data_IF_957675095163
#
_entry.id   IF_957675095163
#
_cell.length_a   1.000
_cell.length_b   1.000
_cell.length_c   1.000
_cell.angle_alpha   90.00
_cell.angle_beta   90.00
_cell.angle_gamma   90.00
#
_symmetry.space_group_name_H-M   'P 1'
#
loop_
_entity.id
_entity.type
_entity.pdbx_description
1 polymer ?
#
# COMPACT_ATOMS: atom_id res chain seq x y z
N UNK A 1 0.88 -11.76 25.29
CA UNK A 1 -0.47 -11.71 24.44
C UNK A 1 -0.26 -13.17 23.68
N UNK A 2 -1.40 -13.89 23.76
CA UNK A 2 -1.57 -14.90 22.69
C UNK A 2 -1.37 -15.36 21.92
N UNK A 3 -0.28 -16.31 20.92
CA UNK A 3 -0.49 -16.28 19.70
C UNK A 3 -1.74 -17.24 19.17
N UNK A 4 -2.87 -16.24 18.56
CA UNK A 4 -4.18 -16.70 17.77
C UNK A 4 -5.28 -15.62 18.29
N UNK A 5 -4.88 -14.62 17.79
CA UNK A 5 -6.36 -13.26 18.02
C UNK A 5 -5.95 -12.83 16.75
N UNK A 6 -4.93 -12.87 16.01
CA UNK A 6 -4.76 -12.12 14.85
C UNK A 6 -4.40 -13.14 13.66
N UNK A 7 -4.37 -13.01 12.26
CA UNK A 7 -3.69 -13.73 11.22
C UNK A 7 -2.56 -13.37 10.89
N UNK A 8 -1.33 -14.51 11.18
CA UNK A 8 -0.33 -14.55 11.02
C UNK A 8 0.41 -14.88 9.58
N UNK A 9 0.91 -14.12 8.82
CA UNK A 9 1.42 -14.48 7.63
C UNK A 9 2.14 -15.73 7.07
N UNK A 10 3.16 -16.28 8.87
CA UNK A 10 3.99 -17.20 8.39
C UNK A 10 3.59 -18.40 9.13
N UNK A 11 2.68 -18.40 10.35
CA UNK A 11 2.58 -19.59 10.76
C UNK A 11 0.73 -19.55 11.17
N UNK A 12 0.10 -20.97 11.54
CA UNK A 12 -1.07 -21.13 11.79
C UNK A 12 -1.22 -21.21 12.77
N UNK A 13 -3.13 -21.17 13.06
CA UNK A 13 -3.10 -21.12 14.97
C UNK A 13 -2.25 -22.03 15.51
N UNK A 14 -2.48 -23.15 14.89
CA UNK A 14 -1.59 -24.30 15.38
C UNK A 14 -0.50 -24.50 15.55
N UNK A 15 0.33 -23.27 15.30
CA UNK A 15 1.90 -23.02 15.14
C UNK A 15 2.66 -23.68 14.04
N UNK A 16 2.12 -24.22 12.90
CA UNK A 16 2.69 -25.09 11.97
C UNK A 16 3.21 -23.89 10.93
N UNK A 17 3.87 -23.87 9.91
CA UNK A 17 4.42 -22.74 8.75
C UNK A 17 3.39 -23.15 7.66
N UNK A 18 3.16 -21.68 7.13
CA UNK A 18 2.51 -22.02 6.21
C UNK A 18 3.32 -21.99 4.86
N UNK A 19 3.21 -22.26 3.41
CA UNK A 19 3.29 -23.58 2.33
C UNK A 19 4.31 -22.33 1.78
N UNK A 20 3.54 -21.04 2.04
CA UNK A 20 4.02 -19.58 1.47
C UNK A 20 5.76 -19.87 2.22
N UNK A 21 5.70 -19.75 3.34
CA UNK A 21 7.00 -19.68 4.03
C UNK A 21 7.91 -20.63 4.53
N UNK A 22 7.67 -22.32 4.22
CA UNK A 22 7.97 -23.33 4.44
C UNK A 22 9.78 -22.96 3.97
N UNK A 23 9.92 -22.68 2.55
CA UNK A 23 11.61 -22.51 2.13
C UNK A 23 11.91 -21.08 2.92
N UNK A 24 11.17 -19.95 3.06
CA UNK A 24 11.95 -19.29 4.24
C UNK A 24 12.43 -19.81 5.41
N UNK A 25 11.75 -20.47 6.16
CA UNK A 25 11.66 -20.83 7.66
C UNK A 25 12.99 -22.02 7.55
N UNK A 26 13.23 -23.21 6.55
CA UNK A 26 13.83 -24.15 6.52
C UNK A 26 15.62 -23.28 6.50
N UNK A 27 15.56 -22.10 5.20
CA UNK A 27 16.86 -21.39 5.20
C UNK A 27 17.09 -20.58 6.46
N UNK A 28 15.68 -19.88 6.94
CA UNK A 28 16.27 -19.24 8.09
C UNK A 28 16.94 -20.09 9.04
N UNK A 29 16.34 -20.88 9.48
CA UNK A 29 16.84 -22.21 10.66
C UNK A 29 18.08 -22.76 10.32
N UNK A 30 18.93 -22.66 9.32
CA UNK A 30 19.82 -23.05 9.12
C UNK A 30 20.83 -21.66 9.06
N UNK A 31 20.50 -20.63 9.05
CA UNK A 31 21.48 -19.46 9.46
C UNK A 31 22.15 -19.41 11.08
N UNK A 32 23.15 -19.23 11.07
CA UNK A 32 23.92 -18.31 12.51
C UNK A 32 23.56 -17.12 12.95
N UNK A 33 23.25 -17.01 14.16
CA UNK A 33 22.72 -15.53 14.80
C UNK A 33 23.54 -14.45 14.42
N UNK A 34 24.91 -15.12 14.40
CA UNK A 34 25.87 -13.79 14.29
C UNK A 34 25.91 -13.25 13.16
N UNK A 35 25.75 -14.32 11.51
CA UNK A 35 25.20 -13.83 10.63
C UNK A 35 24.15 -13.30 10.04
N UNK A 36 22.80 -13.67 10.92
CA UNK A 36 21.79 -12.56 10.27
C UNK A 36 21.71 -11.24 11.42
N UNK A 37 22.56 -10.70 12.45
CA UNK A 37 22.62 -9.79 12.82
C UNK A 37 23.88 -8.52 12.05
N UNK A 38 24.95 -9.31 11.45
CA UNK A 38 25.57 -8.76 10.98
C UNK A 38 24.96 -8.26 9.11
N UNK A 39 24.31 -9.40 9.10
CA UNK A 39 23.26 -8.62 7.84
C UNK A 39 22.37 -7.82 8.12
N UNK A 40 21.78 -7.71 9.04
CA UNK A 40 21.14 -6.65 9.69
C UNK A 40 21.58 -5.30 9.71
N UNK A 41 23.06 -5.27 9.95
CA UNK A 41 23.60 -3.96 10.34
C UNK A 41 23.88 -3.67 9.06
N UNK A 42 24.26 -4.59 8.07
CA UNK A 42 24.62 -4.58 6.59
C UNK A 42 23.23 -3.68 5.91
N UNK A 43 22.37 -4.28 6.09
CA UNK A 43 21.39 -3.56 5.47
C UNK A 43 21.37 -1.92 6.07
N UNK A 44 21.01 -2.09 7.19
CA UNK A 44 20.37 -0.61 8.04
C UNK A 44 21.67 0.37 7.23
N UNK A 45 23.18 -0.29 7.36
CA UNK A 45 23.99 0.73 7.05
C UNK A 45 23.73 1.03 5.33
N UNK A 46 23.19 0.08 4.65
CA UNK A 46 23.16 0.33 3.17
C UNK A 46 22.03 1.49 3.05
N UNK A 47 20.74 1.01 4.03
CA UNK A 47 19.98 2.23 3.99
C UNK A 47 20.07 3.80 4.23
N UNK A 48 21.09 4.04 5.18
CA UNK A 48 21.69 4.93 5.38
C UNK A 48 22.36 5.64 4.65
N UNK A 49 22.71 4.91 3.48
CA UNK A 49 23.87 5.67 3.09
C UNK A 49 22.87 6.26 1.50
N UNK A 50 21.94 5.34 1.15
CA UNK A 50 21.05 5.86 0.07
C UNK A 50 19.91 6.61 0.59
N UNK A 51 20.34 7.66 1.61
CA UNK A 51 19.75 8.71 2.10
C UNK A 51 18.08 8.52 1.96
N UNK A 52 18.00 6.98 2.34
CA UNK A 52 16.30 6.58 2.63
C UNK A 52 16.06 7.57 3.82
N UNK A 53 15.42 8.64 4.13
CA UNK A 53 15.13 9.47 5.33
C UNK A 53 13.68 9.40 5.11
N UNK A 54 12.99 9.95 6.06
CA UNK A 54 11.58 10.61 6.22
C UNK A 54 11.51 11.52 7.15
N UNK A 55 11.19 12.56 6.77
CA UNK A 55 10.68 13.94 7.30
C UNK A 55 9.25 13.65 8.35
N UNK A 56 9.52 13.14 9.38
CA UNK A 56 8.72 13.46 10.58
C UNK A 56 7.81 14.76 10.65
N UNK A 57 6.91 15.09 9.81
CA UNK A 57 6.44 16.16 10.17
C UNK A 57 5.46 16.44 11.33
N UNK A 58 5.92 17.37 12.20
CA UNK A 58 5.42 17.17 13.63
C UNK A 58 5.84 18.38 14.98
N UNK A 59 7.20 18.28 14.21
CA UNK A 59 7.92 19.76 15.70
C UNK A 59 8.84 20.03 15.15
N UNK A 60 9.47 21.39 15.35
CA UNK A 60 10.31 22.28 15.20
C UNK A 60 12.39 21.90 15.07
N UNK A 61 12.42 20.44 15.10
CA UNK A 61 13.12 19.74 14.56
C UNK A 61 13.13 18.80 13.64
N UNK A 62 12.78 19.32 12.40
CA UNK A 62 12.96 18.09 11.62
C UNK A 62 14.37 16.77 11.48
N UNK A 63 14.66 16.14 12.37
CA UNK A 63 15.33 15.08 12.76
C UNK A 63 15.16 14.06 11.67
N UNK A 64 15.69 13.91 10.65
CA UNK A 64 15.49 12.95 9.49
C UNK A 64 15.86 11.58 10.28
N UNK A 65 14.71 10.80 10.37
CA UNK A 65 14.85 9.48 10.67
C UNK A 65 14.89 8.52 9.64
N UNK A 66 16.07 7.08 10.17
CA UNK A 66 15.93 6.48 9.40
C UNK A 66 14.62 5.18 8.97
N UNK A 67 14.18 4.96 7.89
CA UNK A 67 13.04 4.20 7.97
C UNK A 67 13.47 2.88 8.66
N UNK A 68 12.75 2.32 9.95
CA UNK A 68 13.51 0.61 10.31
C UNK A 68 13.16 -0.14 9.12
N UNK A 69 14.27 -0.73 9.06
CA UNK A 69 14.04 -2.08 7.90
C UNK A 69 14.28 -3.66 8.84
N UNK A 70 12.96 -4.31 8.18
CA UNK A 70 13.06 -5.68 8.61
C UNK A 70 13.76 -6.52 7.51
N UNK A 71 14.12 -7.99 7.95
CA UNK A 71 14.84 -8.58 6.67
C UNK A 71 13.99 -9.45 6.49
N UNK A 72 12.85 -10.03 7.18
CA UNK A 72 12.07 -10.69 7.26
C UNK A 72 10.80 -10.66 5.88
N UNK A 73 11.10 -11.01 4.61
CA UNK A 73 10.05 -10.56 3.84
C UNK A 73 8.63 -11.02 3.98
N UNK A 74 7.28 -10.09 3.77
CA UNK A 74 6.40 -9.71 3.17
C UNK A 74 6.29 -11.19 2.36
N UNK A 75 5.30 -12.26 2.22
CA UNK A 75 5.80 -13.72 0.97
C UNK A 75 4.27 -12.96 0.36
N UNK A 76 4.23 -12.47 -0.94
CA UNK A 76 2.67 -12.97 -1.15
C UNK A 76 2.59 -13.64 -2.46
N UNK A 77 1.69 -15.07 -2.21
CA UNK A 77 1.90 -15.54 -3.43
C UNK A 77 1.72 -15.48 -4.75
N UNK A 78 1.84 -16.12 -6.15
CA UNK A 78 1.13 -15.93 -6.75
C UNK A 78 -0.60 -16.16 -7.24
N UNK A 79 -0.91 -16.49 -6.00
CA UNK A 79 -2.28 -16.74 -6.45
C UNK A 79 -3.09 -15.54 -5.88
N UNK A 80 -2.48 -15.20 -4.73
CA UNK A 80 -3.27 -14.20 -3.81
C UNK A 80 -3.22 -12.78 -5.09
N UNK A 81 -1.87 -12.61 -4.98
CA UNK A 81 -1.00 -11.70 -6.27
C UNK A 81 -2.25 -11.36 -7.62
N UNK A 82 -2.64 -12.01 -7.74
CA UNK A 82 -3.38 -12.34 -9.09
C UNK A 82 -4.78 -11.93 -8.53
N UNK A 83 -5.61 -11.93 -7.83
CA UNK A 83 -7.03 -11.58 -7.11
C UNK A 83 -6.73 -10.32 -6.47
N UNK A 84 -5.25 -9.62 -5.75
CA UNK A 84 -5.29 -8.43 -5.52
C UNK A 84 -4.74 -7.45 -6.78
N UNK A 85 -4.07 -8.31 -7.92
CA UNK A 85 -3.85 -6.80 -8.94
C UNK A 85 -5.29 -6.92 -9.57
N UNK A 86 -6.25 -7.69 -9.91
CA UNK A 86 -7.13 -7.83 -10.39
C UNK A 86 -8.17 -6.84 -9.81
N UNK A 87 -8.07 -7.13 -8.35
CA UNK A 87 -9.11 -5.96 -7.51
C UNK A 87 -8.55 -4.33 -7.53
N UNK A 88 -7.38 -4.06 -7.61
CA UNK A 88 -6.71 -2.58 -7.67
C UNK A 88 -6.69 -2.04 -9.25
N UNK A 89 -7.03 -2.91 -10.07
CA UNK A 89 -7.03 -2.83 -11.54
C UNK A 89 -8.74 -2.18 -11.76
N UNK A 90 -9.60 -3.12 -11.34
CA UNK A 90 -10.96 -2.77 -10.60
C UNK A 90 -10.85 -1.17 -10.24
N UNK A 91 -10.66 -1.33 -9.66
CA UNK A 91 -10.84 -0.34 -8.29
C UNK A 91 -10.20 0.91 -9.12
N UNK A 92 -8.67 1.49 -9.18
CA UNK A 92 -8.37 2.21 -10.11
C UNK A 92 -8.98 2.89 -11.45
N UNK A 93 -9.59 1.87 -12.33
CA UNK A 93 -10.85 1.84 -13.20
C UNK A 93 -11.84 3.01 -12.52
N UNK A 94 -12.15 2.06 -11.63
CA UNK A 94 -13.83 2.56 -11.20
C UNK A 94 -12.94 4.48 -10.44
N UNK A 95 -12.18 4.15 -10.20
CA UNK A 95 -11.67 5.81 -9.48
C UNK A 95 -10.94 7.01 -10.83
N UNK A 96 -10.90 6.64 -11.39
CA UNK A 96 -10.44 7.33 -13.08
C UNK A 96 -11.68 7.60 -13.72
N UNK A 97 -12.71 6.65 -13.92
CA UNK A 97 -14.49 6.71 -14.21
C UNK A 97 -14.87 7.79 -13.34
N UNK A 98 -15.33 7.56 -12.26
CA UNK A 98 -15.34 8.86 -10.70
C UNK A 98 -15.08 10.18 -11.51
N UNK A 99 -13.95 10.08 -11.36
CA UNK A 99 -13.47 11.59 -11.73
C UNK A 99 -13.98 12.32 -13.04
N UNK A 100 -13.62 11.29 -13.91
CA UNK A 100 -13.68 11.89 -15.63
C UNK A 100 -15.67 12.24 -15.03
N UNK A 101 -16.38 11.04 -14.35
CA UNK A 101 -18.09 11.64 -14.62
C UNK A 101 -18.24 12.96 -13.54
N UNK A 102 -17.77 13.25 -12.20
CA UNK A 102 -17.88 14.36 -11.64
C UNK A 102 -17.54 15.61 -12.35
N UNK A 103 -16.56 15.31 -12.80
CA UNK A 103 -15.92 16.67 -14.06
C UNK A 103 -17.02 17.02 -14.81
N UNK A 104 -17.90 16.15 -15.59
CA UNK A 104 -18.59 15.84 -17.00
C UNK A 104 -20.21 16.29 -16.32
N UNK A 105 -20.53 14.70 -16.51
CA UNK A 105 -22.20 14.89 -16.75
C UNK A 105 -22.60 14.25 -15.33
N UNK A 106 -21.72 14.38 -14.24
CA UNK A 106 -22.23 13.91 -12.96
C UNK A 106 -23.45 12.82 -13.12
N UNK A 107 -23.34 11.37 -13.88
CA UNK A 107 -24.27 10.67 -13.77
C UNK A 107 -24.91 10.35 -12.48
N UNK A 108 -23.39 9.67 -11.42
CA UNK A 108 -23.40 9.09 -10.35
C UNK A 108 -24.11 9.91 -9.40
N UNK A 109 -24.05 11.27 -9.54
CA UNK A 109 -25.17 11.99 -8.88
C UNK A 109 -26.46 12.11 -8.95
N UNK A 110 -26.31 12.53 -10.76
CA UNK A 110 -28.16 12.44 -11.22
C UNK A 110 -28.81 10.69 -10.67
N UNK A 111 -27.73 9.81 -10.81
CA UNK A 111 -28.63 8.06 -10.64
C UNK A 111 -28.90 8.09 -8.57
N UNK A 112 -28.44 9.29 -8.07
CA UNK A 112 -28.82 9.07 -6.52
C UNK A 112 -27.82 8.26 -5.77
N UNK A 113 -26.70 7.86 -6.49
CA UNK A 113 -26.01 6.72 -5.79
C UNK A 113 -24.50 7.95 -4.93
N UNK A 114 -24.19 8.71 -5.62
CA UNK A 114 -23.27 9.62 -4.28
C UNK A 114 -24.47 10.93 -3.88
N UNK A 115 -24.40 11.63 -2.73
CA UNK A 115 -25.19 12.39 -2.50
C UNK A 115 -24.12 14.01 -2.79
N UNK A 116 -24.67 14.95 -3.52
CA UNK A 116 -23.92 16.51 -4.23
C UNK A 116 -23.14 16.91 -3.49
N UNK A 117 -24.34 17.41 -1.82
CA UNK A 117 -22.99 17.38 -0.91
C UNK A 117 -21.80 16.83 -0.50
N UNK A 118 -21.41 15.71 -0.79
CA UNK A 118 -19.87 15.08 -0.54
C UNK A 118 -19.15 15.88 -1.47
N UNK A 119 -19.38 16.48 -2.80
CA UNK A 119 -18.38 17.00 -3.59
C UNK A 119 -18.40 18.39 -3.34
N UNK A 120 -19.29 19.18 -3.58
CA UNK A 120 -19.65 20.44 -4.13
C UNK A 120 -18.74 21.52 -2.70
N UNK A 121 -18.97 20.73 -1.33
CA UNK A 121 -18.70 21.13 -0.50
C UNK A 121 -16.96 21.01 -0.25
N UNK A 122 -16.55 19.96 -0.85
CA UNK A 122 -14.78 19.80 -0.73
C UNK A 122 -14.07 20.51 -1.29
N UNK A 123 -13.26 21.09 -0.44
CA UNK A 123 -12.18 21.10 -0.87
C UNK A 123 -11.13 20.92 -1.57
N UNK A 124 -11.07 19.57 -2.04
CA UNK A 124 -10.54 19.24 -3.29
C UNK A 124 -11.31 19.68 -4.56
N UNK A 125 -12.73 19.62 -4.68
CA UNK A 125 -13.35 20.07 -6.11
C UNK A 125 -12.24 21.18 -6.09
N UNK A 126 -12.25 20.86 -7.63
CA UNK A 126 -11.72 22.05 -8.63
C UNK A 126 -12.51 22.55 -9.82
N UNK A 127 -13.13 23.81 -9.51
CA UNK A 127 -14.29 24.27 -10.91
C UNK A 127 -13.65 24.79 -12.17
N UNK A 128 -12.21 24.48 -12.02
CA UNK A 128 -11.81 24.85 -13.30
C UNK A 128 -11.65 23.62 -14.17
N UNK A 129 -11.90 22.11 -13.31
CA UNK A 129 -11.72 20.84 -14.14
C UNK A 129 -13.25 20.87 -14.97
N UNK A 130 -13.93 21.70 -14.36
CA UNK A 130 -14.95 21.34 -15.17
C UNK A 130 -15.30 21.34 -16.95
N UNK A 131 -15.54 20.49 -17.51
CA UNK A 131 -15.57 19.86 -18.64
C UNK A 131 -14.53 19.56 -19.25
N UNK A 132 -13.00 19.89 -18.22
CA UNK A 132 -11.41 19.17 -18.97
C UNK A 132 -11.21 17.51 -19.24
N UNK A 133 -11.02 17.81 -20.07
CA UNK A 133 -10.77 15.74 -20.24
C UNK A 133 -8.89 15.77 -20.53
N UNK A 134 -8.41 15.41 -19.97
CA UNK A 134 -6.92 15.25 -19.90
C UNK A 134 -6.84 14.30 -20.77
N UNK A 135 -5.17 14.26 -21.61
CA UNK A 135 -4.77 13.22 -22.47
C UNK A 135 -4.85 11.39 -22.03
N UNK A 136 -5.37 11.08 -23.27
CA UNK A 136 -5.78 9.57 -22.58
C UNK A 136 -7.18 9.62 -21.98
N UNK A 137 -8.09 10.43 -21.31
CA UNK A 137 -8.81 10.34 -20.52
C UNK A 137 -8.57 10.24 -18.72
N UNK A 138 -6.97 10.23 -18.65
CA UNK A 138 -6.51 9.42 -17.24
C UNK A 138 -6.26 10.98 -16.66
N UNK A 139 -7.09 10.94 -15.28
CA UNK A 139 -7.11 11.93 -14.29
C UNK A 139 -5.93 11.11 -13.31
N UNK A 140 -5.60 10.12 -13.30
CA UNK A 140 -5.21 9.72 -11.85
C UNK A 140 -4.04 8.13 -12.29
N UNK A 141 -2.80 9.19 -12.86
CA UNK A 141 -1.66 8.81 -13.51
C UNK A 141 -1.24 7.53 -12.79
N UNK A 142 -1.14 7.21 -11.41
CA UNK A 142 -0.45 6.94 -10.38
C UNK A 142 -1.00 6.79 -9.32
N UNK A 143 -1.75 5.88 -8.49
CA UNK A 143 -2.65 5.99 -7.81
C UNK A 143 -2.01 4.41 -6.59
N UNK A 144 -1.59 4.57 -5.23
CA UNK A 144 -1.45 4.34 -3.77
C UNK A 144 -2.29 3.84 -3.35
N UNK A 145 -2.65 2.43 -3.13
CA UNK A 145 -3.57 1.46 -2.68
C UNK A 145 -3.20 1.24 -1.31
N UNK A 146 -3.64 1.36 -0.05
CA UNK A 146 -3.34 0.89 0.91
C UNK A 146 -4.34 -0.01 1.97
N UNK A 147 -3.52 -1.50 1.97
CA UNK A 147 -4.36 -2.83 1.86
C UNK A 147 -3.93 -3.17 3.05
N UNK A 148 -4.81 -4.04 3.93
CA UNK A 148 -4.49 -5.06 5.00
C UNK A 148 -5.23 -6.13 4.89
N UNK A 149 -4.56 -6.65 5.62
CA UNK A 149 -5.03 -8.42 5.59
C UNK A 149 -5.78 -8.80 6.93
N UNK A 150 -6.80 -9.66 6.83
CA UNK A 150 -6.94 -10.04 7.98
C UNK A 150 -7.40 -11.41 8.56
N UNK A 151 -6.92 -12.22 7.17
CA UNK A 151 -7.00 -13.67 6.67
C UNK A 151 -6.89 -14.12 5.59
N UNK A 152 -6.47 -15.51 5.31
CA UNK A 152 -5.99 -15.87 4.50
C UNK A 152 -6.66 -15.85 2.76
N UNK A 153 -7.92 -15.25 3.09
CA UNK A 153 -8.48 -14.68 1.72
C UNK A 153 -8.88 -13.16 1.12
N UNK A 154 -8.42 -12.67 2.75
CA UNK A 154 -9.18 -11.18 2.98
C UNK A 154 -8.53 -9.67 2.92
N UNK A 155 -8.39 -8.96 2.43
CA UNK A 155 -7.70 -7.90 2.08
C UNK A 155 -8.78 -6.95 1.59
N UNK A 156 -8.53 -6.06 2.61
CA UNK A 156 -9.59 -4.58 2.80
C UNK A 156 -8.64 -3.60 2.68
N UNK A 157 -9.23 -2.26 1.53
CA UNK A 157 -8.48 -1.07 1.01
C UNK A 157 -8.99 -0.18 2.25
N UNK A 158 -7.91 0.04 3.18
CA UNK A 158 -7.59 1.13 4.15
C UNK A 158 -8.04 2.97 3.30
N UNK A 159 -6.75 3.12 2.43
CA UNK A 159 -7.18 4.78 1.77
C UNK A 159 -6.55 4.18 -0.14
N UNK A 160 -7.17 5.46 -0.66
CA UNK A 160 -6.85 5.56 -1.97
C UNK A 160 -5.87 7.07 -2.35
N UNK A 161 -4.52 6.50 -2.84
CA UNK A 161 -3.61 7.48 -2.60
C UNK A 161 -3.11 8.29 -4.38
N UNK A 162 -4.91 8.77 -4.00
CA UNK A 162 -4.80 9.51 -6.01
C UNK A 162 -4.20 10.57 -6.06
N UNK A 163 -3.62 11.59 -5.27
CA UNK A 163 -3.27 12.89 -5.38
C UNK A 163 -1.78 12.58 -5.99
N UNK A 164 -0.65 12.75 -5.09
CA UNK A 164 1.31 12.75 -5.30
C UNK A 164 1.26 11.29 -4.23
N UNK A 165 0.90 10.34 -4.41
CA UNK A 165 1.41 9.28 -4.28
C UNK A 165 3.17 8.89 -3.89
N UNK A 166 3.49 8.70 -2.94
CA UNK A 166 4.90 8.44 -2.57
C UNK A 166 5.23 6.85 -2.15
N UNK A 167 6.35 6.34 -2.06
CA UNK A 167 6.65 5.18 -1.47
C UNK A 167 7.53 4.25 -2.63
N UNK A 168 7.79 4.56 -4.30
CA UNK A 168 8.22 3.82 -4.73
C UNK A 168 9.37 3.25 -4.50
N UNK A 169 10.40 4.83 -4.16
CA UNK A 169 11.73 4.47 -4.04
C UNK A 169 12.05 3.68 -3.12
N UNK A 170 11.29 3.76 -1.77
CA UNK A 170 11.17 2.41 -0.88
C UNK A 170 10.60 0.99 -0.94
N UNK A 171 10.20 0.72 -2.30
CA UNK A 171 9.76 -0.22 -2.53
C UNK A 171 11.18 -1.04 -3.91
N UNK A 172 12.14 0.00 -4.29
CA UNK A 172 13.08 -0.68 -5.28
C UNK A 172 14.07 -1.12 -4.72
N UNK A 173 14.37 -0.35 -3.81
CA UNK A 173 15.78 -0.18 -2.71
C UNK A 173 15.84 -1.28 -1.84
#
# INVERSE_FOLDING_TARGET
>A
MAAGEFFDEMHKPDGSVRDAYTGYQAWYGEQEKSFLRRKHRDAEQAFRRTGITFNVYGEDEAEERLIPFDMVPRIITAHEWRKLTKGIEQRVSALNAFMHDLYHRQEIIRAGRVPEHLFRNNAAWLPDMVGFTPPGGIYTHIVGIDLVRTGPDEFYVLEDNARTPSGVSYMLE
#
